data_IF_395504878310
#
_entry.id   IF_395504878310
#
_cell.length_a   1.000
_cell.length_b   1.000
_cell.length_c   1.000
_cell.angle_alpha   90.00
_cell.angle_beta   90.00
_cell.angle_gamma   90.00
#
_symmetry.space_group_name_H-M   'P 1'
#
loop_
_entity.id
_entity.type
_entity.pdbx_description
1 polymer ?
#
# COMPACT_ATOMS: atom_id res chain seq x y z
N UNK A 1 -8.76 -18.46 16.85
CA UNK A 1 -7.28 -19.01 17.62
C UNK A 1 -6.33 -17.98 16.37
N UNK A 2 -6.53 -18.32 15.31
CA UNK A 2 -5.39 -17.88 14.84
C UNK A 2 -5.16 -15.95 14.17
N UNK A 3 -6.14 -15.22 14.90
CA UNK A 3 -5.46 -13.97 15.49
C UNK A 3 -4.20 -13.58 16.12
N UNK A 4 -4.07 -14.69 17.46
CA UNK A 4 -2.54 -14.07 18.14
C UNK A 4 -1.57 -14.44 17.42
N UNK A 5 -1.51 -15.38 16.83
CA UNK A 5 -0.13 -15.08 16.37
C UNK A 5 0.51 -14.42 15.44
N UNK A 6 -0.31 -13.25 14.63
CA UNK A 6 0.21 -12.17 13.88
C UNK A 6 0.32 -11.24 14.21
N UNK A 7 0.00 -10.52 15.72
CA UNK A 7 0.47 -9.76 16.19
C UNK A 7 1.49 -9.97 16.92
N UNK A 8 1.83 -10.96 17.33
CA UNK A 8 3.12 -11.33 17.85
C UNK A 8 4.17 -11.74 17.01
N UNK A 9 3.95 -12.20 15.87
CA UNK A 9 5.15 -12.31 14.87
C UNK A 9 5.54 -10.47 14.45
N UNK A 10 4.71 -9.49 14.44
CA UNK A 10 4.86 -8.36 14.30
C UNK A 10 5.51 -7.34 15.19
N UNK A 11 5.27 -7.67 16.65
CA UNK A 11 6.03 -7.50 17.97
C UNK A 11 7.45 -7.92 17.42
N UNK A 12 7.74 -8.61 17.45
CA UNK A 12 9.17 -9.54 17.29
C UNK A 12 9.97 -9.14 16.20
N UNK A 13 9.53 -7.81 14.84
CA UNK A 13 9.86 -7.56 13.80
C UNK A 13 10.34 -5.76 14.22
N UNK A 14 9.39 -5.65 15.27
CA UNK A 14 9.90 -3.97 15.63
C UNK A 14 11.11 -4.13 16.59
N UNK A 15 12.40 -3.65 15.75
CA UNK A 15 13.25 -3.30 16.24
C UNK A 15 13.65 -2.70 17.87
N UNK A 16 13.74 -3.52 18.60
CA UNK A 16 14.25 -2.85 20.26
C UNK A 16 14.47 -1.64 20.14
N UNK A 17 14.33 -0.50 20.23
CA UNK A 17 14.19 0.58 20.53
C UNK A 17 16.15 0.69 21.50
N UNK A 18 16.08 -0.30 22.06
CA UNK A 18 17.59 -0.50 23.00
C UNK A 18 18.79 -0.99 22.03
N UNK A 19 18.77 -1.16 20.90
CA UNK A 19 19.86 -1.35 19.80
C UNK A 19 20.71 -0.07 20.05
N UNK A 20 21.55 0.11 20.76
CA UNK A 20 22.32 1.20 20.49
C UNK A 20 22.87 0.81 19.28
N UNK A 21 22.96 1.16 17.99
CA UNK A 21 23.81 1.14 16.74
C UNK A 21 25.04 2.21 16.88
N UNK A 22 25.92 1.66 17.35
CA UNK A 22 27.16 2.02 17.59
C UNK A 22 27.28 3.07 15.65
N UNK A 23 27.43 4.39 16.16
CA UNK A 23 27.05 5.20 14.48
C UNK A 23 28.61 4.25 13.79
N UNK A 24 28.21 3.34 12.96
CA UNK A 24 29.21 3.25 12.44
C UNK A 24 29.40 4.03 11.02
N UNK A 25 30.73 5.05 11.48
CA UNK A 25 31.25 5.71 10.10
C UNK A 25 31.36 5.41 8.89
N UNK A 26 30.45 5.07 8.45
CA UNK A 26 31.01 4.44 7.25
C UNK A 26 31.18 5.57 5.82
N UNK A 27 31.96 5.48 5.71
CA UNK A 27 32.91 5.93 4.49
C UNK A 27 32.24 5.91 3.28
N UNK A 28 30.44 6.10 3.52
CA UNK A 28 29.94 5.68 2.22
C UNK A 28 29.80 7.47 1.55
N UNK A 29 30.64 7.13 0.65
CA UNK A 29 30.31 8.52 -0.58
C UNK A 29 28.57 8.53 -0.72
N UNK A 30 27.76 9.22 -0.20
CA UNK A 30 26.72 9.65 -0.55
C UNK A 30 27.01 10.05 -2.07
N UNK A 31 26.62 9.18 -2.72
CA UNK A 31 26.42 10.28 -4.07
C UNK A 31 25.48 11.20 -3.86
N UNK A 32 26.23 12.50 -4.28
CA UNK A 32 25.87 14.11 -4.12
C UNK A 32 25.00 13.94 -5.78
N UNK A 33 24.78 13.20 -6.49
CA UNK A 33 24.13 13.06 -7.41
C UNK A 33 22.77 12.85 -7.23
N UNK A 34 21.98 14.01 -7.15
CA UNK A 34 20.31 14.02 -7.44
C UNK A 34 19.98 14.01 -8.92
N UNK A 35 20.77 13.10 -9.75
CA UNK A 35 20.17 12.66 -10.88
C UNK A 35 19.81 11.30 -10.72
N UNK A 36 18.65 11.03 -10.27
CA UNK A 36 17.87 10.08 -11.07
C UNK A 36 18.08 9.77 -12.47
N UNK A 37 18.73 8.39 -12.39
CA UNK A 37 19.18 7.97 -13.80
C UNK A 37 17.77 8.22 -14.93
N UNK A 38 17.89 8.97 -16.19
CA UNK A 38 16.76 9.10 -17.08
C UNK A 38 16.26 7.86 -17.77
N UNK A 39 16.62 6.56 -17.35
CA UNK A 39 16.18 5.17 -17.51
C UNK A 39 15.07 4.98 -16.69
N UNK A 40 14.98 5.80 -15.45
CA UNK A 40 14.38 4.84 -14.23
C UNK A 40 12.85 5.67 -14.77
N UNK A 41 12.93 7.33 -15.32
CA UNK A 41 11.71 7.56 -15.93
C UNK A 41 11.41 7.02 -17.41
N UNK A 42 9.64 6.96 -17.34
CA UNK A 42 9.49 6.73 -18.26
C UNK A 42 9.46 7.78 -19.56
N UNK A 43 9.48 7.53 -20.69
CA UNK A 43 9.72 8.35 -22.09
C UNK A 43 9.22 9.41 -22.11
N UNK A 44 7.68 8.89 -21.83
CA UNK A 44 6.10 9.86 -22.28
C UNK A 44 5.94 10.11 -20.30
N UNK A 45 5.71 11.37 -20.26
CA UNK A 45 5.45 12.17 -18.72
C UNK A 45 3.89 11.92 -18.97
N UNK A 46 3.66 10.88 -19.05
CA UNK A 46 2.12 10.14 -18.41
C UNK A 46 2.02 10.69 -16.78
N UNK A 47 3.03 10.44 -16.35
CA UNK A 47 2.70 10.52 -14.84
C UNK A 47 3.00 11.87 -14.39
N UNK A 48 3.03 12.87 -15.29
CA UNK A 48 3.07 14.57 -14.33
C UNK A 48 1.50 14.58 -13.93
N UNK A 49 0.58 14.42 -14.05
CA UNK A 49 -0.96 14.64 -13.52
C UNK A 49 -0.96 14.17 -12.22
N UNK A 50 -0.40 13.46 -11.98
CA UNK A 50 -0.05 12.70 -10.60
C UNK A 50 0.58 13.52 -9.42
N UNK A 51 1.38 14.52 -9.92
CA UNK A 51 1.99 15.46 -8.80
C UNK A 51 1.40 16.59 -8.16
N UNK A 52 -0.54 16.39 -8.73
CA UNK A 52 -1.10 17.21 -8.16
C UNK A 52 -1.98 17.14 -7.36
N UNK A 53 -1.70 15.44 -6.87
CA UNK A 53 -1.78 14.70 -6.03
C UNK A 53 -1.47 14.17 -5.14
N UNK A 54 -0.31 14.05 -5.41
CA UNK A 54 0.61 13.24 -4.53
C UNK A 54 2.43 14.07 -4.24
N UNK A 55 2.39 14.49 -3.46
CA UNK A 55 3.70 14.75 -3.08
C UNK A 55 4.72 13.38 -2.23
N UNK A 56 5.52 13.10 -2.88
CA UNK A 56 6.60 12.13 -2.65
C UNK A 56 7.42 11.88 -1.35
N UNK A 57 6.75 13.09 -0.84
CA UNK A 57 8.21 13.21 0.47
C UNK A 57 7.61 12.50 1.61
N UNK A 58 8.63 12.35 2.62
CA UNK A 58 8.45 11.47 4.42
C UNK A 58 7.82 12.69 5.06
N UNK A 59 7.64 14.06 4.36
CA UNK A 59 7.03 14.95 5.52
C UNK A 59 5.27 14.79 5.10
N UNK A 60 4.86 14.58 3.91
CA UNK A 60 3.74 14.49 3.27
C UNK A 60 3.24 13.10 4.19
N UNK A 61 3.68 11.87 3.79
CA UNK A 61 3.57 10.73 4.34
C UNK A 61 3.17 10.56 6.05
N UNK A 62 3.67 11.77 6.51
CA UNK A 62 3.53 11.83 7.84
C UNK A 62 2.07 12.50 8.20
N UNK A 63 1.96 13.18 7.68
CA UNK A 63 0.74 14.10 7.01
C UNK A 63 -0.14 13.62 7.36
N UNK A 64 -0.39 12.75 6.16
CA UNK A 64 -1.62 11.38 5.73
C UNK A 64 -1.97 10.57 6.86
N UNK A 65 -0.58 10.23 7.48
CA UNK A 65 -0.89 9.44 8.82
C UNK A 65 -1.33 9.73 10.13
N UNK A 66 -1.14 11.59 9.99
CA UNK A 66 -1.53 12.11 11.04
C UNK A 66 -3.42 12.17 11.01
N UNK A 67 -3.88 12.84 9.44
CA UNK A 67 -4.83 12.92 9.16
C UNK A 67 -5.59 12.10 9.43
N UNK A 68 -5.55 10.31 8.94
CA UNK A 68 -5.83 9.27 9.08
C UNK A 68 -6.40 9.22 10.70
N UNK A 69 -5.07 9.27 11.32
CA UNK A 69 -5.54 8.89 13.09
C UNK A 69 -6.42 9.45 13.68
N UNK A 70 -6.32 11.34 13.23
CA UNK A 70 -7.13 12.08 14.08
C UNK A 70 -8.63 12.30 13.63
N UNK A 71 -8.85 11.60 12.12
CA UNK A 71 -10.42 12.41 11.37
C UNK A 71 -11.35 10.95 11.27
N UNK A 72 -10.16 9.94 10.50
CA UNK A 72 -10.75 8.59 10.13
C UNK A 72 -10.86 7.35 10.28
N UNK A 73 -9.77 6.87 11.54
CA UNK A 73 -9.31 6.01 11.94
C UNK A 73 -10.38 5.02 12.20
N UNK A 74 -10.95 5.95 13.46
CA UNK A 74 -12.10 5.43 14.18
C UNK A 74 -13.11 4.89 13.55
N UNK A 75 -13.52 5.44 12.30
CA UNK A 75 -14.65 4.78 11.33
C UNK A 75 -14.11 4.01 10.12
N UNK A 76 -13.09 3.78 10.44
CA UNK A 76 -12.56 2.85 9.02
C UNK A 76 -12.91 1.50 9.01
N UNK A 77 -13.32 0.68 9.47
CA UNK A 77 -14.28 -0.31 9.73
C UNK A 77 -15.38 -0.23 8.98
N UNK A 78 -15.91 0.73 8.37
CA UNK A 78 -17.42 1.21 7.98
C UNK A 78 -16.98 1.82 6.82
N UNK A 79 -16.08 3.50 6.79
CA UNK A 79 -16.11 3.68 6.04
C UNK A 79 -15.16 3.22 4.93
N UNK A 80 -14.40 2.08 5.00
CA UNK A 80 -13.46 1.66 3.73
C UNK A 80 -14.42 1.13 3.15
N UNK A 81 -15.63 0.70 3.36
CA UNK A 81 -16.41 -0.12 2.25
C UNK A 81 -17.35 0.52 1.32
N UNK A 82 -17.04 1.97 1.78
CA UNK A 82 -17.83 3.03 0.61
C UNK A 82 -16.64 3.61 -0.30
N UNK A 83 -16.58 3.33 -1.52
CA UNK A 83 -15.55 4.17 -2.10
C UNK A 83 -15.59 5.28 -2.32
N UNK A 84 -16.90 6.16 -2.64
CA UNK A 84 -16.99 7.68 -2.19
C UNK A 84 -16.99 8.14 -1.07
N UNK A 85 -16.73 7.66 -0.19
CA UNK A 85 -15.89 8.03 1.11
C UNK A 85 -14.59 8.08 1.02
N UNK A 86 -14.16 9.12 1.52
CA UNK A 86 -12.42 8.84 2.01
C UNK A 86 -11.97 8.60 3.38
N UNK A 87 -12.42 7.44 3.02
CA UNK A 87 -11.92 6.14 4.75
C UNK A 87 -10.75 5.74 4.49
N UNK A 88 -10.02 5.70 4.10
CA UNK A 88 -9.02 4.92 3.82
C UNK A 88 -7.86 5.67 4.18
N UNK A 89 -6.64 5.44 4.70
CA UNK A 89 -5.26 6.10 5.16
C UNK A 89 -4.41 6.54 3.85
N UNK A 90 -4.86 6.17 2.61
CA UNK A 90 -3.88 6.25 1.29
C UNK A 90 -2.50 6.09 1.61
N UNK A 91 -2.47 5.18 2.86
CA UNK A 91 -0.48 5.27 2.97
C UNK A 91 0.28 4.41 1.98
N UNK A 92 -0.66 3.42 0.98
CA UNK A 92 0.17 2.55 0.65
C UNK A 92 1.24 2.60 -0.53
N UNK A 93 1.15 3.89 -1.58
CA UNK A 93 2.23 4.21 -2.19
C UNK A 93 3.46 4.83 -0.83
N UNK A 94 3.25 5.86 0.04
CA UNK A 94 4.26 5.76 1.00
C UNK A 94 4.89 4.81 1.11
N UNK A 95 4.50 3.49 1.48
CA UNK A 95 4.86 2.53 2.31
C UNK A 95 5.41 1.61 1.32
N UNK A 96 5.23 0.97 -0.09
CA UNK A 96 5.84 0.79 -1.11
C UNK A 96 6.96 1.63 -1.27
N UNK A 97 7.28 2.89 -1.58
CA UNK A 97 8.28 3.61 -1.94
C UNK A 97 9.42 3.59 -0.27
N UNK A 98 8.97 3.51 0.68
CA UNK A 98 10.00 3.47 1.68
C UNK A 98 9.67 4.60 2.68
N UNK A 99 8.69 5.84 1.75
CA UNK A 99 8.69 7.01 2.82
C UNK A 99 8.01 6.87 4.29
N UNK A 100 7.68 5.79 4.79
CA UNK A 100 7.23 5.82 5.77
C UNK A 100 7.25 3.97 5.94
N UNK A 101 7.80 4.10 7.09
CA UNK A 101 7.92 2.52 8.09
C UNK A 101 6.58 2.19 8.19
N UNK A 102 6.26 0.79 8.41
CA UNK A 102 5.15 0.19 8.64
C UNK A 102 4.99 0.26 10.14
N UNK A 103 6.40 0.04 10.72
CA UNK A 103 5.96 0.07 12.22
C UNK A 103 6.14 1.83 13.19
N UNK A 104 6.03 2.35 12.05
CA UNK A 104 5.62 3.67 12.63
C UNK A 104 3.81 4.03 12.68
N UNK A 105 3.81 3.65 11.48
CA UNK A 105 2.50 3.51 11.51
C UNK A 105 1.45 2.37 12.44
N UNK A 106 1.97 1.47 12.75
CA UNK A 106 1.48 0.54 13.89
C UNK A 106 1.60 1.12 14.95
N UNK A 107 2.45 1.54 15.67
CA UNK A 107 3.00 2.39 16.40
C UNK A 107 1.45 3.20 17.12
N UNK A 108 1.97 4.53 16.01
CA UNK A 108 0.63 5.52 16.08
C UNK A 108 -0.75 4.73 16.59
N UNK A 109 -1.14 3.84 15.64
CA UNK A 109 -2.36 3.39 15.58
C UNK A 109 -2.54 2.21 16.94
N UNK A 110 -1.42 1.81 17.09
CA UNK A 110 -1.69 0.47 18.49
C UNK A 110 -2.43 1.09 19.99
N UNK A 111 -1.99 2.33 20.21
CA UNK A 111 -2.45 3.47 21.03
C UNK A 111 -3.89 3.76 21.62
N UNK A 112 -4.89 3.09 20.05
CA UNK A 112 -6.30 3.12 20.52
C UNK A 112 -6.82 1.85 19.96
N UNK A 113 -5.75 0.85 19.89
CA UNK A 113 -6.55 -0.33 19.67
C UNK A 113 -7.74 -1.30 20.88
N UNK A 114 -8.05 -0.85 22.17
CA UNK A 114 -8.65 -0.90 22.88
C UNK A 114 -9.82 -0.25 23.14
N UNK A 115 -9.18 1.26 22.42
CA UNK A 115 -10.63 1.99 22.10
C UNK A 115 -11.61 1.36 20.97
N UNK A 116 -11.54 0.85 19.76
CA UNK A 116 -12.26 1.00 18.77
C UNK A 116 -11.70 -0.04 17.71
N UNK A 117 -12.79 -1.28 17.56
CA UNK A 117 -13.03 -2.20 16.75
C UNK A 117 -12.23 -2.03 15.18
N UNK A 118 -12.35 -0.64 14.84
CA UNK A 118 -11.75 -0.18 13.31
C UNK A 118 -10.44 0.04 13.28
N UNK A 119 -10.06 0.61 14.15
CA UNK A 119 -8.44 0.53 14.86
C UNK A 119 -7.64 -1.36 15.05
N UNK A 120 -8.79 -2.06 15.35
CA UNK A 120 -8.56 -3.45 15.35
C UNK A 120 -8.70 -3.69 13.76
N UNK A 121 -9.49 -3.22 12.79
CA UNK A 121 -9.56 -3.91 11.43
C UNK A 121 -8.44 -2.87 10.49
N UNK A 122 -8.02 -1.95 10.77
CA UNK A 122 -6.88 -1.03 10.38
C UNK A 122 -5.37 -2.19 10.36
N UNK A 123 -5.19 -2.45 11.81
CA UNK A 123 -4.15 -2.84 12.53
C UNK A 123 -3.94 -4.56 11.00
N UNK A 124 -4.95 -5.30 11.29
CA UNK A 124 -5.15 -6.27 10.37
C UNK A 124 -4.64 -6.55 9.28
N UNK A 125 -4.52 -5.43 8.60
CA UNK A 125 -4.84 -4.89 7.04
C UNK A 125 -3.15 -4.38 6.96
N UNK A 126 -2.81 -3.99 7.99
CA UNK A 126 -1.21 -4.10 7.86
C UNK A 126 -0.66 -5.34 7.79
N UNK A 127 -1.25 -6.27 8.64
CA UNK A 127 -1.07 -7.55 9.25
C UNK A 127 -1.11 -8.86 7.75
N UNK A 128 -1.79 -8.35 7.00
CA UNK A 128 -2.36 -9.34 6.01
C UNK A 128 -1.12 -8.85 4.98
N UNK A 129 -0.67 -7.36 4.55
CA UNK A 129 0.26 -6.63 4.03
C UNK A 129 1.60 -7.78 4.36
N UNK A 130 2.10 -8.41 5.55
CA UNK A 130 3.26 -8.46 5.82
C UNK A 130 3.30 -10.46 5.77
N UNK A 131 1.96 -10.71 5.93
CA UNK A 131 1.26 -12.15 5.24
C UNK A 131 1.78 -12.35 3.95
N UNK A 132 1.16 -11.21 2.73
CA UNK A 132 1.01 -11.56 1.71
C UNK A 132 2.86 -11.41 0.90
N UNK A 133 4.00 -10.96 2.23
CA UNK A 133 4.97 -10.88 2.13
C UNK A 133 5.54 -11.96 2.21
N UNK A 134 5.18 -12.94 3.49
CA UNK A 134 5.53 -13.82 3.92
C UNK A 134 5.08 -15.09 2.55
N UNK A 135 4.01 -15.17 1.80
CA UNK A 135 3.75 -15.62 0.66
C UNK A 135 4.49 -15.86 -0.25
N UNK A 136 4.61 -14.61 -0.63
CA UNK A 136 6.28 -14.43 -1.53
C UNK A 136 7.06 -15.10 -1.31
N UNK A 137 7.77 -14.62 -0.47
CA UNK A 137 9.21 -15.02 0.27
C UNK A 137 9.24 -17.16 0.17
N UNK A 138 8.15 -17.90 0.83
CA UNK A 138 7.94 -19.52 0.84
C UNK A 138 7.69 -19.56 -0.79
N UNK A 139 6.92 -18.91 -1.20
CA UNK A 139 6.27 -19.29 -2.78
C UNK A 139 6.75 -17.99 -4.13
N UNK A 140 7.86 -18.00 -4.14
CA UNK A 140 8.49 -16.98 -5.10
C UNK A 140 7.76 -17.52 -6.82
N UNK A 141 7.64 -18.20 -7.50
CA UNK A 141 6.30 -18.73 -8.28
C UNK A 141 5.35 -17.78 -8.43
N UNK A 142 5.05 -17.60 -7.22
CA UNK A 142 3.84 -16.90 -7.50
C UNK A 142 3.69 -15.30 -7.85
N UNK A 143 4.89 -14.63 -8.34
CA UNK A 143 5.64 -13.75 -9.44
C UNK A 143 5.14 -14.06 -10.96
N UNK A 144 5.23 -15.35 -11.31
CA UNK A 144 5.19 -15.80 -12.57
C UNK A 144 3.91 -16.79 -12.70
N UNK A 145 3.09 -17.15 -11.80
CA UNK A 145 2.32 -18.01 -11.67
C UNK A 145 1.62 -17.96 -11.37
N UNK A 146 0.24 -19.11 -11.03
CA UNK A 146 -1.10 -19.43 -9.86
C UNK A 146 -0.14 -19.96 -8.87
N UNK A 147 -0.58 -19.42 -7.82
CA UNK A 147 -0.13 -20.61 -6.64
C UNK A 147 -0.60 -22.22 -6.67
N UNK A 148 -2.23 -22.10 -6.81
CA UNK A 148 -2.96 -23.14 -7.04
C UNK A 148 -2.33 -23.38 -8.79
N UNK A 149 -1.84 -24.46 -9.32
CA UNK A 149 -1.69 -24.74 -10.28
C UNK A 149 -3.41 -25.31 -11.00
N UNK A 150 -4.58 -25.45 -10.31
CA UNK A 150 -5.88 -25.93 -11.24
C UNK A 150 -5.95 -24.56 -11.75
N UNK A 151 -5.41 -23.22 -11.44
CA UNK A 151 -6.16 -21.92 -12.34
C UNK A 151 -5.24 -21.69 -13.51
N UNK A 152 -4.36 -22.91 -13.52
CA UNK A 152 -3.64 -22.62 -14.85
C UNK A 152 -4.38 -23.40 -15.80
N UNK A 153 -5.79 -24.09 -16.13
CA UNK A 153 -5.95 -24.51 -16.83
C UNK A 153 -7.35 -23.59 -16.92
N UNK A 154 -7.77 -22.34 -16.40
CA UNK A 154 -9.19 -21.47 -15.90
C UNK A 154 -9.16 -20.74 -17.84
N UNK A 155 -9.99 -21.29 -18.19
CA UNK A 155 -10.42 -19.95 -19.55
C UNK A 155 -10.61 -19.07 -19.74
N UNK A 156 -9.75 -18.45 -19.57
CA UNK A 156 -9.41 -17.01 -19.35
C UNK A 156 -9.67 -16.73 -21.19
N UNK A 157 -10.92 -15.45 -20.60
CA UNK A 157 -11.24 -14.94 -22.10
C UNK A 157 -10.30 -13.91 -22.45
N UNK A 158 -9.42 -13.90 -23.63
CA UNK A 158 -8.26 -13.14 -24.45
C UNK A 158 -9.31 -12.20 -25.00
N UNK A 159 -10.30 -11.37 -25.02
CA UNK A 159 -10.77 -10.62 -25.84
C UNK A 159 -10.50 -9.36 -25.67
N UNK A 160 -9.76 -8.80 -26.11
CA UNK A 160 -8.87 -7.48 -26.74
C UNK A 160 -10.04 -6.29 -26.39
N UNK A 161 -10.84 -6.79 -27.27
CA UNK A 161 -12.21 -5.28 -26.72
C UNK A 161 -12.32 -5.14 -25.83
N UNK A 162 -12.75 -6.24 -24.69
CA UNK A 162 -13.50 -5.89 -23.14
C UNK A 162 -11.77 -5.69 -22.76
N UNK A 163 -11.06 -6.25 -22.84
CA UNK A 163 -9.59 -5.33 -22.18
C UNK A 163 -9.35 -4.28 -22.12
N UNK A 164 -9.67 -3.09 -23.54
CA UNK A 164 -9.48 -1.89 -23.89
C UNK A 164 -10.80 -1.16 -23.01
N UNK A 165 -11.72 -1.66 -23.16
CA UNK A 165 -12.78 -1.13 -22.36
C UNK A 165 -12.68 -1.04 -20.95
N UNK A 166 -12.11 -2.15 -20.40
CA UNK A 166 -11.51 -2.00 -18.54
C UNK A 166 -10.72 -1.09 -18.46
N UNK A 167 -9.31 -0.93 -19.51
CA UNK A 167 -8.44 0.03 -19.38
C UNK A 167 -9.00 1.04 -19.16
N UNK A 168 -9.92 1.36 -20.07
CA UNK A 168 -10.47 3.32 -20.07
C UNK A 168 -11.21 3.41 -19.58
N UNK A 169 -11.93 2.36 -18.43
CA UNK A 169 -13.02 2.79 -17.40
C UNK A 169 -14.46 2.76 -18.34
N UNK A 170 -14.82 2.24 -19.60
CA UNK A 170 -15.96 2.08 -19.97
C UNK A 170 -16.27 0.60 -20.58
N UNK A 171 -16.74 -0.22 -19.12
CA UNK A 171 -17.35 -1.65 -19.61
C UNK A 171 -18.71 -1.57 -19.02
N UNK A 172 -19.21 -0.25 -19.32
CA UNK A 172 -20.80 -0.21 -18.58
C UNK A 172 -20.92 -0.70 -16.79
N UNK A 173 -20.15 -0.91 -16.25
CA UNK A 173 -20.15 -1.62 -14.88
C UNK A 173 -19.35 -0.13 -13.81
N UNK A 174 -20.69 0.81 -13.61
CA UNK A 174 -20.11 2.03 -13.04
C UNK A 174 -19.03 2.20 -11.94
N UNK A 175 -19.23 1.05 -11.09
CA UNK A 175 -18.06 1.06 -9.41
C UNK A 175 -16.71 1.01 -10.42
N UNK A 176 -17.02 -0.47 -11.73
CA UNK A 176 -15.04 -0.50 -12.24
C UNK A 176 -14.58 1.06 -12.96
N UNK A 177 -16.02 1.61 -14.00
CA UNK A 177 -15.43 2.19 -14.44
C UNK A 177 -15.04 3.66 -13.50
N UNK A 178 -15.68 3.96 -12.49
CA UNK A 178 -15.31 4.97 -11.83
C UNK A 178 -13.82 4.24 -10.98
N UNK A 179 -13.92 3.12 -11.03
CA UNK A 179 -11.91 2.89 -10.24
C UNK A 179 -11.11 3.16 -11.11
N UNK A 180 -10.95 2.95 -12.30
CA UNK A 180 -10.76 2.60 -13.35
C UNK A 180 -9.82 4.31 -13.81
N UNK A 181 -10.88 4.73 -13.82
CA UNK A 181 -10.91 6.26 -14.15
C UNK A 181 -10.10 7.16 -12.82
N UNK A 182 -10.33 6.97 -11.78
CA UNK A 182 -9.63 7.14 -10.86
C UNK A 182 -8.16 6.81 -10.88
N UNK A 183 -8.53 5.68 -10.77
CA UNK A 183 -6.13 5.31 -11.31
C UNK A 183 -5.52 5.91 -12.37
N UNK A 184 -6.45 6.24 -13.57
CA UNK A 184 -5.81 7.16 -14.60
C UNK A 184 -5.42 8.16 -14.28
N UNK A 185 -6.34 8.91 -13.53
CA UNK A 185 -6.48 10.15 -13.48
C UNK A 185 -5.50 10.62 -11.73
N UNK A 186 -5.18 9.70 -10.85
CA UNK A 186 -4.48 9.66 -10.06
C UNK A 186 -3.49 9.02 -9.14
N UNK A 187 -3.61 7.62 -10.47
CA UNK A 187 -2.64 7.06 -9.85
C UNK A 187 -2.77 5.52 -8.77
N UNK A 188 -4.04 6.29 -7.83
CA UNK A 188 -4.56 5.59 -7.04
C UNK A 188 -5.88 5.28 -7.45
N UNK A 189 -6.50 3.91 -6.77
CA UNK A 189 -7.94 3.24 -6.95
C UNK A 189 -8.23 2.87 -5.11
N UNK A 190 -9.49 2.65 -4.93
CA UNK A 190 -9.95 2.21 -3.72
C UNK A 190 -9.89 0.69 -3.84
N UNK A 191 -9.44 -0.01 -3.06
CA UNK A 191 -9.34 -1.50 -2.81
C UNK A 191 -10.51 -2.14 -2.88
N UNK A 192 -11.95 -1.95 -2.95
CA UNK A 192 -13.18 -2.60 -2.80
C UNK A 192 -13.55 -2.65 -4.37
#
# INVERSE_FOLDING_TARGET
GVSRGLGDVYKRQIPNKSLNVKKVKSKIKLFKNNNVPDQILPKKNWYKKFEKYWDPSEKQSEKYLNEFVENRMLKYGVDRDYPAINGSSKLSPFIRNGQIHVSNIWDKCYKYKSKNISVKKYLNELGWREFSHSLINYFPEMLKGNLRKEFDKFPWDKNAKNLKAWKNGMTGYPIVDAGMRQLYETGWMHNR
#
